data_IF_811165837721
#
_entry.id   IF_811165837721
#
_cell.length_a   1.000
_cell.length_b   1.000
_cell.length_c   1.000
_cell.angle_alpha   90.00
_cell.angle_beta   90.00
_cell.angle_gamma   90.00
#
_symmetry.space_group_name_H-M   'P 1'
#
loop_
_entity.id
_entity.type
_entity.pdbx_description
1 polymer ?
#
# COMPACT_ATOMS: atom_id res chain seq x y z
N UNK A 1 18.94 -15.03 -3.94
CA UNK A 1 17.23 -14.87 -3.75
C UNK A 1 16.87 -16.03 -5.31
N UNK A 2 16.03 -17.04 -5.05
CA UNK A 2 15.03 -17.54 -5.96
C UNK A 2 14.89 -16.83 -7.10
N UNK A 3 14.31 -15.28 -7.01
CA UNK A 3 13.54 -14.63 -7.79
C UNK A 3 14.64 -13.40 -7.89
N UNK A 4 15.81 -13.34 -7.91
CA UNK A 4 16.62 -12.00 -8.26
C UNK A 4 16.89 -11.60 -9.16
N UNK A 5 16.75 -10.88 -10.13
CA UNK A 5 17.90 -10.37 -11.37
C UNK A 5 18.73 -9.77 -11.48
N UNK A 6 20.12 -10.87 -11.41
CA UNK A 6 21.68 -10.27 -11.39
C UNK A 6 21.74 -9.06 -12.50
N UNK A 7 21.60 -8.11 -12.50
CA UNK A 7 22.82 -7.57 -13.10
C UNK A 7 24.44 -7.81 -13.25
N UNK A 8 24.78 -8.00 -14.68
CA UNK A 8 25.84 -8.09 -14.16
C UNK A 8 27.03 -7.24 -15.33
N UNK A 9 26.01 -6.55 -15.85
CA UNK A 9 26.77 -5.61 -17.28
C UNK A 9 27.29 -3.96 -16.60
N UNK A 10 28.35 -3.83 -16.23
CA UNK A 10 28.94 -2.87 -16.39
C UNK A 10 28.42 -1.31 -16.09
N UNK A 11 27.33 -1.41 -17.34
CA UNK A 11 26.85 -0.10 -17.53
C UNK A 11 25.74 -0.11 -16.72
N UNK A 12 24.96 -0.89 -16.18
CA UNK A 12 23.63 -1.44 -15.37
C UNK A 12 23.69 -0.40 -14.31
N UNK A 13 22.46 0.88 -14.07
CA UNK A 13 22.40 1.99 -13.16
C UNK A 13 21.59 0.87 -11.83
N UNK A 14 21.63 -0.45 -11.82
CA UNK A 14 21.44 -1.77 -10.71
C UNK A 14 23.34 -1.73 -9.93
N UNK A 15 23.16 -2.00 -8.69
CA UNK A 15 24.23 -2.68 -8.45
C UNK A 15 24.54 -3.84 -8.93
N UNK A 16 25.70 -3.80 -9.11
CA UNK A 16 26.17 -5.48 -10.19
C UNK A 16 26.24 -6.44 -8.87
N UNK A 17 26.17 -7.61 -9.50
CA UNK A 17 25.92 -8.74 -8.67
C UNK A 17 24.94 -8.93 -7.20
N UNK A 18 24.17 -8.19 -7.12
CA UNK A 18 23.01 -8.31 -6.08
C UNK A 18 21.75 -8.67 -6.84
N UNK A 19 21.25 -9.53 -6.10
CA UNK A 19 19.80 -9.82 -5.92
C UNK A 19 18.75 -8.66 -5.81
N UNK A 20 18.12 -8.76 -7.00
CA UNK A 20 17.39 -7.38 -6.53
C UNK A 20 15.95 -8.15 -6.67
N UNK A 21 14.68 -8.06 -5.64
CA UNK A 21 13.45 -8.50 -5.58
C UNK A 21 12.49 -7.11 -6.99
N UNK A 22 11.52 -7.95 -7.93
CA UNK A 22 11.20 -7.15 -8.53
C UNK A 22 9.82 -6.68 -8.19
N UNK A 23 10.40 -5.40 -6.97
CA UNK A 23 9.41 -4.64 -6.35
C UNK A 23 7.80 -4.03 -7.64
N UNK A 24 8.65 -4.23 -8.86
CA UNK A 24 7.66 -3.33 -9.98
C UNK A 24 6.49 -3.98 -10.14
N UNK A 25 6.97 -5.47 -9.71
CA UNK A 25 5.51 -6.67 -10.29
C UNK A 25 4.85 -6.73 -8.73
N UNK A 26 4.86 -6.74 -7.72
CA UNK A 26 4.64 -6.16 -6.51
C UNK A 26 3.66 -5.23 -6.08
N UNK A 27 4.47 -3.95 -6.78
CA UNK A 27 3.24 -2.52 -6.84
C UNK A 27 2.33 -3.21 -8.12
N UNK A 28 2.17 -3.29 -9.45
CA UNK A 28 1.58 -3.48 -10.37
C UNK A 28 0.58 -4.51 -9.56
N UNK A 29 0.66 -5.96 -8.92
CA UNK A 29 -0.44 -6.31 -8.68
C UNK A 29 -1.38 -5.96 -7.70
N UNK A 30 -0.87 -5.00 -7.10
CA UNK A 30 -1.41 -4.19 -6.13
C UNK A 30 -1.86 -3.44 -6.37
N UNK A 31 -1.79 -2.57 -7.35
CA UNK A 31 -2.33 -1.39 -7.94
C UNK A 31 -3.54 -1.62 -8.48
N UNK A 32 -3.48 -3.34 -9.34
CA UNK A 32 -4.36 -3.54 -9.88
C UNK A 32 -5.25 -4.58 -9.13
N UNK A 33 -5.14 -4.96 -8.29
CA UNK A 33 -5.68 -5.56 -6.75
C UNK A 33 -6.62 -4.46 -6.69
N UNK A 34 -6.32 -3.30 -5.98
CA UNK A 34 -6.94 -2.06 -5.51
C UNK A 34 -7.74 -1.80 -6.71
N UNK A 35 -7.37 -1.68 -7.41
CA UNK A 35 -8.48 -1.06 -8.77
C UNK A 35 -10.19 -1.91 -8.67
N UNK A 36 -9.69 -3.57 -8.87
CA UNK A 36 -10.88 -3.80 -9.07
C UNK A 36 -11.52 -4.21 -7.80
N UNK A 37 -10.55 -4.59 -6.92
CA UNK A 37 -11.82 -3.91 -5.62
C UNK A 37 -12.60 -3.07 -5.59
N UNK A 38 -11.88 -1.96 -5.62
CA UNK A 38 -12.50 -0.46 -5.70
C UNK A 38 -13.84 -0.48 -6.66
N UNK A 39 -13.50 -0.85 -7.90
CA UNK A 39 -14.40 -1.21 -8.66
C UNK A 39 -15.73 -1.87 -8.43
N UNK A 40 -15.02 -2.83 -7.53
CA UNK A 40 -16.78 -3.79 -6.99
C UNK A 40 -17.30 -3.14 -6.08
N UNK A 41 -16.39 -2.57 -4.95
CA UNK A 41 -17.06 -1.58 -3.97
C UNK A 41 -18.22 -0.14 -4.74
N UNK A 42 -17.07 0.25 -5.67
CA UNK A 42 -18.15 1.89 -6.14
C UNK A 42 -19.33 1.41 -6.44
N UNK A 43 -19.64 -0.07 -7.14
CA UNK A 43 -21.40 -0.68 -7.41
C UNK A 43 -22.20 -0.80 -6.52
N UNK A 44 -21.51 -1.48 -5.25
CA UNK A 44 -22.27 -1.21 -4.01
C UNK A 44 -21.74 -0.49 -2.88
N UNK A 45 -21.95 1.06 -3.42
CA UNK A 45 -21.05 1.75 -2.26
C UNK A 45 -22.70 2.58 -1.36
N UNK A 46 -22.79 2.38 -0.21
CA UNK A 46 -23.82 2.52 0.89
C UNK A 46 -23.62 4.21 0.66
N UNK A 47 -22.36 4.78 0.91
CA UNK A 47 -22.48 6.05 0.89
C UNK A 47 -21.33 6.75 0.53
N UNK A 48 -21.44 8.30 0.10
CA UNK A 48 -20.08 9.31 -0.01
C UNK A 48 -19.07 9.18 0.73
N UNK A 49 -17.99 9.09 0.11
CA UNK A 49 -17.02 8.72 0.01
C UNK A 49 -16.22 7.16 0.78
N UNK A 50 -17.23 6.60 0.67
CA UNK A 50 -16.52 4.98 1.23
C UNK A 50 -15.69 4.64 0.29
N UNK A 51 -15.06 5.04 -1.27
CA UNK A 51 -14.75 4.35 -2.13
C UNK A 51 -13.46 5.14 -1.85
N UNK A 52 -13.03 6.69 -1.36
CA UNK A 52 -12.12 7.41 -1.57
C UNK A 52 -11.08 6.66 -0.29
N UNK A 53 -11.96 6.44 1.05
CA UNK A 53 -11.59 6.09 2.30
C UNK A 53 -11.28 4.38 2.18
N UNK A 54 -11.47 3.84 1.28
CA UNK A 54 -11.25 2.41 1.42
C UNK A 54 -9.92 2.32 0.71
N UNK A 55 -9.74 3.15 -0.26
CA UNK A 55 -8.63 3.29 -1.06
C UNK A 55 -7.26 3.70 0.19
N UNK A 56 -8.12 4.76 0.67
CA UNK A 56 -6.43 4.91 1.53
C UNK A 56 -6.27 3.85 2.35
N UNK A 57 -7.14 3.09 2.96
CA UNK A 57 -7.04 1.68 4.11
C UNK A 57 -5.77 1.29 3.31
N UNK A 58 -6.52 0.72 1.52
CA UNK A 58 -5.75 -0.17 0.82
C UNK A 58 -4.52 -0.21 0.56
N UNK A 59 -3.86 1.32 0.41
CA UNK A 59 -3.01 1.66 -0.29
C UNK A 59 -1.93 1.90 0.61
N UNK A 60 -2.67 2.20 2.21
CA UNK A 60 -1.09 2.52 3.10
C UNK A 60 -1.01 0.83 3.55
N UNK A 61 -2.05 0.16 3.56
CA UNK A 61 -1.46 -1.83 3.85
C UNK A 61 -0.69 -2.25 2.49
N UNK A 62 -0.98 -2.18 1.23
CA UNK A 62 -0.03 -1.88 0.24
C UNK A 62 1.31 -1.90 0.41
N UNK A 63 1.53 -0.16 1.03
CA UNK A 63 2.64 0.69 0.71
C UNK A 63 3.57 -0.42 1.70
N UNK A 64 2.86 -0.93 3.29
CA UNK A 64 3.56 -1.47 4.10
C UNK A 64 3.54 -2.84 3.86
N UNK A 65 3.50 -3.43 3.25
CA UNK A 65 3.95 -5.04 2.49
C UNK A 65 5.14 -4.67 1.75
N UNK A 66 4.95 -3.73 0.83
CA UNK A 66 6.02 -3.51 -0.16
C UNK A 66 7.34 -3.35 0.26
N UNK A 67 7.22 -2.48 1.41
CA UNK A 67 8.12 -1.72 2.02
C UNK A 67 8.77 -2.39 2.97
N UNK A 68 8.16 -3.71 3.75
CA UNK A 68 8.68 -5.04 3.91
C UNK A 68 9.17 -5.75 3.01
N UNK A 69 9.10 -6.13 1.99
CA UNK A 69 9.64 -6.80 1.31
C UNK A 69 10.46 -5.92 0.21
N UNK A 70 10.86 -4.87 0.31
CA UNK A 70 12.00 -4.20 -0.03
C UNK A 70 12.87 -4.25 0.69
N UNK A 71 12.56 -3.88 2.01
CA UNK A 71 13.60 -4.05 3.47
C UNK A 71 14.18 -5.47 3.49
N UNK A 72 13.86 -6.69 3.34
CA UNK A 72 14.44 -7.51 3.88
C UNK A 72 15.51 -7.98 3.06
N UNK A 73 15.94 -7.41 1.78
CA UNK A 73 17.21 -7.62 1.67
C UNK A 73 18.35 -6.41 1.81
N UNK A 74 17.92 -5.63 2.63
CA UNK A 74 19.15 -4.51 3.03
C UNK A 74 19.59 -5.16 4.33
N UNK A 75 20.64 -5.60 4.09
CA UNK A 75 21.75 -6.35 5.37
C UNK A 75 21.78 -4.74 6.15
N UNK A 76 21.16 -3.86 6.91
CA UNK A 76 21.94 -2.93 7.77
C UNK A 76 20.74 -3.27 9.01
N UNK A 77 22.19 -3.49 9.98
CA UNK A 77 21.47 -3.09 11.63
C UNK A 77 20.97 -1.66 11.85
N UNK A 78 19.63 -1.58 12.28
CA UNK A 78 19.25 -0.39 12.62
C UNK A 78 19.30 1.14 12.63
N UNK A 79 19.00 1.60 11.32
CA UNK A 79 19.09 3.14 10.67
C UNK A 79 17.57 3.50 10.42
N UNK A 80 16.86 3.62 11.43
CA UNK A 80 15.87 4.31 11.44
C UNK A 80 14.33 3.73 11.76
N UNK A 81 13.86 3.19 12.99
CA UNK A 81 13.23 3.00 13.12
C UNK A 81 11.29 2.91 12.77
N UNK A 82 11.50 3.66 11.91
CA UNK A 82 10.03 4.29 11.05
C UNK A 82 10.69 5.15 9.76
N UNK A 83 10.58 4.76 8.49
CA UNK A 83 11.03 5.16 7.26
C UNK A 83 9.78 6.22 7.61
N UNK A 84 9.61 7.25 6.36
CA UNK A 84 8.82 8.36 6.57
C UNK A 84 7.41 8.09 5.56
N UNK A 85 8.17 6.81 4.74
CA UNK A 85 7.12 5.86 4.34
C UNK A 85 6.33 5.72 5.15
N UNK A 86 6.60 5.00 5.84
CA UNK A 86 5.44 3.98 6.73
C UNK A 86 5.02 4.63 8.05
N UNK A 87 5.02 6.17 8.37
CA UNK A 87 4.95 7.06 9.18
C UNK A 87 3.63 7.55 8.32
N UNK A 88 3.82 8.24 7.21
CA UNK A 88 2.47 8.82 6.10
C UNK A 88 1.57 7.20 5.97
N UNK A 89 1.85 6.33 5.89
CA UNK A 89 1.34 5.03 5.64
C UNK A 89 0.25 4.98 7.08
N UNK A 90 0.92 5.12 8.49
CA UNK A 90 -0.16 4.61 9.66
C UNK A 90 -1.15 6.32 9.28
N UNK A 91 -0.78 7.34 8.85
CA UNK A 91 -1.66 8.60 9.40
C UNK A 91 -2.68 7.89 8.36
N UNK A 92 -2.44 7.74 7.11
CA UNK A 92 -3.50 7.67 6.12
C UNK A 92 -4.23 6.18 6.28
N UNK A 93 -3.86 5.51 7.09
CA UNK A 93 -4.79 4.36 7.34
C UNK A 93 -5.85 5.14 8.50
N UNK A 94 -5.21 5.36 9.97
CA UNK A 94 -6.00 5.79 10.58
C UNK A 94 -6.87 7.01 10.51
N UNK A 95 -6.55 7.71 10.01
CA UNK A 95 -7.43 8.92 9.19
C UNK A 95 -8.52 8.55 8.11
N UNK A 96 -8.09 7.72 7.07
CA UNK A 96 -9.64 6.60 6.79
C UNK A 96 -10.12 5.78 7.14
N UNK A 97 -9.86 5.41 8.36
CA UNK A 97 -10.73 4.73 9.03
C UNK A 97 -11.43 4.85 9.67
N UNK A 98 -11.07 6.10 10.23
CA UNK A 98 -12.00 6.76 11.08
C UNK A 98 -12.90 7.54 10.35
N UNK A 99 -12.20 8.57 9.05
CA UNK A 99 -13.58 8.71 8.68
C UNK A 99 -14.32 8.00 7.82
N UNK A 100 -14.11 6.77 7.38
CA UNK A 100 -15.20 5.68 7.25
C UNK A 100 -16.14 5.35 8.29
N UNK A 101 -15.56 4.98 8.95
CA UNK A 101 -16.41 4.59 10.83
C UNK A 101 -17.13 6.05 10.72
N UNK A 102 -17.12 7.58 11.05
CA UNK A 102 -18.10 8.74 11.20
C UNK A 102 -18.82 8.74 9.89
N UNK A 103 -18.82 8.04 8.47
CA UNK A 103 -19.54 8.38 7.47
C UNK A 103 -20.67 7.66 7.45
N UNK A 104 -20.26 6.37 7.79
CA UNK A 104 -21.03 4.92 7.86
C UNK A 104 -22.19 5.31 9.22
N UNK A 105 -21.70 5.84 10.21
CA UNK A 105 -22.32 6.24 11.53
C UNK A 105 -23.82 7.01 11.18
N UNK A 106 -23.06 8.43 10.09
CA UNK A 106 -24.04 9.56 9.90
C UNK A 106 -25.27 8.93 8.67
N UNK A 107 -24.45 7.91 8.07
CA UNK A 107 -25.29 7.06 6.90
C UNK A 107 -26.83 6.35 7.33
N UNK A 108 -26.48 5.78 8.70
CA UNK A 108 -27.24 5.35 9.49
C UNK A 108 -28.38 5.98 10.23
N UNK A 109 -27.89 7.04 10.60
CA UNK A 109 -28.68 8.17 11.10
C UNK A 109 -29.91 8.91 10.34
N UNK A 110 -29.23 8.81 9.18
CA UNK A 110 -29.96 9.54 8.19
C UNK A 110 -31.21 8.63 7.67
N UNK A 111 -30.98 7.45 7.90
CA UNK A 111 -32.63 6.57 7.29
C UNK A 111 -33.54 6.43 8.68
N UNK A 112 -33.10 6.83 9.80
CA UNK A 112 -33.70 6.91 10.91
C UNK A 112 -35.18 8.09 11.32
N UNK A 113 -34.28 8.93 10.32
CA UNK A 113 -35.18 10.29 10.55
C UNK A 113 -36.09 10.25 9.15
#
# INVERSE_FOLDING_TARGET
AIFGITFTNPRSLAPLETSLHPTQIYLSINALFIFIFLMILSKKKVFDGQVLWSYGILYSIGRFLIEYFRGDDRGFPLEQLLSTSQFVGIFIFLLSSFMLLVLYRKNLRSHHS
#
